data_IF_881096811550
#
_entry.id   IF_881096811550
#
_cell.length_a   1.000
_cell.length_b   1.000
_cell.length_c   1.000
_cell.angle_alpha   90.00
_cell.angle_beta   90.00
_cell.angle_gamma   90.00
#
_symmetry.space_group_name_H-M   'P 1'
#
loop_
_entity.id
_entity.type
_entity.pdbx_description
1 polymer ?
#
# COMPACT_ATOMS: atom_id res chain seq x y z
N UNK A 1 -6.32 12.14 -30.82
CA UNK A 1 -7.51 12.43 -29.92
C UNK A 1 -8.38 11.54 -29.39
N UNK A 2 -8.35 11.58 -28.18
CA UNK A 2 -7.62 11.80 -26.95
C UNK A 2 -7.26 10.73 -26.10
N UNK A 3 -6.12 10.94 -25.32
CA UNK A 3 -5.70 9.89 -24.17
C UNK A 3 -5.63 10.66 -23.28
N UNK A 4 -6.75 9.83 -22.34
CA UNK A 4 -6.73 9.74 -21.02
C UNK A 4 -5.85 9.47 -20.08
N UNK A 5 -4.82 10.63 -19.94
CA UNK A 5 -4.03 10.45 -18.78
C UNK A 5 -3.77 10.36 -17.34
N UNK A 6 -4.94 9.53 -16.79
CA UNK A 6 -4.85 9.41 -15.17
C UNK A 6 -3.84 8.69 -14.40
N UNK A 7 -3.07 8.67 -13.25
CA UNK A 7 -2.23 8.35 -12.47
C UNK A 7 -2.61 6.87 -12.01
N UNK A 8 -2.12 6.35 -10.49
CA UNK A 8 -2.78 5.07 -9.73
C UNK A 8 -3.87 5.25 -8.79
N UNK A 9 -4.69 6.91 -8.80
CA UNK A 9 -5.37 7.03 -7.92
C UNK A 9 -7.09 8.19 -8.46
N UNK A 10 -7.23 7.03 -9.00
CA UNK A 10 -8.71 7.23 -9.70
C UNK A 10 -9.69 6.06 -9.28
N UNK A 11 -10.85 6.18 -8.55
CA UNK A 11 -12.05 5.15 -8.10
C UNK A 11 -13.05 5.96 -9.04
N UNK A 12 -13.49 5.40 -10.31
CA UNK A 12 -14.49 5.50 -10.87
C UNK A 12 -15.54 4.90 -10.40
N UNK A 13 -16.68 5.56 -9.23
CA UNK A 13 -17.99 5.25 -8.58
C UNK A 13 -18.54 5.29 -9.76
N UNK A 14 -18.87 4.04 -9.88
CA UNK A 14 -19.97 3.10 -10.77
C UNK A 14 -21.59 3.98 -10.25
N UNK A 15 -22.56 4.50 -10.73
CA UNK A 15 -23.52 5.33 -10.73
C UNK A 15 -24.61 3.73 -10.66
N UNK A 16 -24.42 3.74 -9.67
CA UNK A 16 -25.55 2.24 -9.38
C UNK A 16 -27.19 2.62 -9.83
N UNK A 17 -27.96 1.53 -10.54
CA UNK A 17 -28.72 2.05 -11.04
C UNK A 17 -30.08 1.60 -10.14
N UNK A 18 -31.17 3.32 -10.08
CA UNK A 18 -32.27 3.30 -9.74
C UNK A 18 -33.33 3.23 -10.73
N UNK A 19 -34.24 1.73 -10.33
CA UNK A 19 -35.24 1.81 -11.33
C UNK A 19 -36.38 2.64 -10.59
N UNK A 20 -36.97 2.80 -12.15
CA UNK A 20 -38.39 3.60 -12.30
C UNK A 20 -39.49 3.61 -11.62
N UNK A 21 -40.72 4.48 -12.14
CA UNK A 21 -41.92 4.18 -12.84
C UNK A 21 -41.82 4.94 -13.74
N UNK A 22 -42.64 4.65 -14.60
CA UNK A 22 -43.43 5.25 -15.89
C UNK A 22 -44.22 6.77 -15.58
N UNK A 23 -44.54 7.22 -17.23
CA UNK A 23 -45.33 7.06 -18.26
C UNK A 23 -45.52 7.98 -19.49
N UNK A 24 -45.81 7.93 -20.43
CA UNK A 24 -45.81 7.46 -22.22
C UNK A 24 -45.70 8.85 -23.11
N UNK A 25 -44.98 8.72 -24.37
CA UNK A 25 -46.15 8.49 -25.49
C UNK A 25 -44.96 8.46 -26.63
N UNK A 26 -44.94 7.65 -27.85
CA UNK A 26 -45.29 7.96 -29.14
C UNK A 26 -43.59 8.36 -29.57
N UNK A 27 -43.26 7.87 -31.00
CA UNK A 27 -43.33 6.87 -32.32
C UNK A 27 -42.48 7.04 -33.14
N UNK A 28 -41.78 5.63 -33.48
CA UNK A 28 -40.93 4.88 -34.67
C UNK A 28 -39.58 5.76 -34.73
N UNK A 29 -38.64 4.96 -35.53
CA UNK A 29 -39.11 3.73 -36.40
C UNK A 29 -37.47 2.91 -36.67
N UNK A 30 -36.96 1.96 -36.57
CA UNK A 30 -36.19 1.33 -37.23
C UNK A 30 -34.64 1.10 -36.64
N UNK A 31 -34.44 -0.23 -37.12
CA UNK A 31 -33.32 -1.53 -36.59
C UNK A 31 -32.18 -0.77 -37.24
N UNK A 32 -30.71 -0.79 -36.65
CA UNK A 32 -29.50 -1.55 -37.26
C UNK A 32 -28.87 -2.01 -36.30
N UNK A 33 -28.93 -3.10 -36.28
CA UNK A 33 -28.07 -3.78 -35.40
C UNK A 33 -26.72 -4.19 -35.82
N UNK A 34 -25.58 -3.48 -35.36
CA UNK A 34 -23.90 -3.67 -35.22
C UNK A 34 -23.78 -4.37 -34.37
N UNK A 35 -23.33 -5.38 -34.19
CA UNK A 35 -22.58 -6.30 -33.24
C UNK A 35 -21.28 -5.98 -33.59
N UNK A 36 -21.00 -5.40 -32.46
CA UNK A 36 -19.39 -4.84 -32.36
C UNK A 36 -18.99 -5.43 -31.17
N UNK A 37 -18.54 -6.46 -30.66
CA UNK A 37 -17.90 -6.92 -29.35
C UNK A 37 -16.90 -5.83 -29.02
N UNK A 38 -16.58 -5.34 -27.51
CA UNK A 38 -15.60 -4.66 -27.41
C UNK A 38 -14.06 -5.45 -27.38
N UNK A 39 -13.40 -5.08 -27.69
CA UNK A 39 -11.88 -5.92 -27.95
C UNK A 39 -11.70 -6.44 -26.53
N UNK A 40 -11.08 -7.24 -25.95
CA UNK A 40 -10.49 -7.63 -25.00
C UNK A 40 -9.69 -6.97 -24.38
N UNK A 41 -9.39 -6.86 -22.57
CA UNK A 41 -8.91 -5.95 -22.26
C UNK A 41 -7.53 -6.13 -22.23
N UNK A 42 -6.44 -5.21 -22.17
CA UNK A 42 -5.08 -5.15 -22.55
C UNK A 42 -4.64 -5.94 -21.00
N UNK A 43 -3.38 -6.90 -21.45
CA UNK A 43 -2.47 -7.56 -20.76
C UNK A 43 -2.02 -6.86 -19.47
N UNK A 44 -2.04 -7.55 -18.08
CA UNK A 44 -1.54 -6.82 -16.89
C UNK A 44 -0.18 -5.98 -17.08
N UNK A 45 0.68 -6.35 -18.01
CA UNK A 45 2.06 -5.46 -17.86
C UNK A 45 1.67 -3.99 -18.95
N UNK A 46 0.11 -3.62 -19.38
CA UNK A 46 0.11 -2.41 -20.20
C UNK A 46 0.05 -1.20 -19.56
N UNK A 47 -0.10 -1.21 -17.92
CA UNK A 47 -0.18 -0.06 -17.01
C UNK A 47 1.16 0.36 -17.22
N UNK A 48 2.00 1.18 -18.34
CA UNK A 48 3.05 1.90 -18.21
C UNK A 48 2.98 3.36 -18.07
N UNK A 49 3.17 3.37 -16.25
CA UNK A 49 3.07 4.70 -15.70
C UNK A 49 4.73 5.05 -16.58
N UNK A 50 5.20 5.97 -16.99
CA UNK A 50 6.45 6.66 -17.00
C UNK A 50 6.64 7.96 -16.10
N UNK A 51 7.49 8.36 -15.74
CA UNK A 51 8.36 9.19 -14.80
C UNK A 51 8.05 10.37 -15.90
N UNK A 52 7.26 11.55 -15.55
CA UNK A 52 7.43 12.91 -15.95
C UNK A 52 8.58 13.15 -16.10
N UNK A 53 9.29 13.45 -17.54
CA UNK A 53 10.53 13.81 -17.96
C UNK A 53 10.65 14.98 -18.74
N UNK A 54 9.34 15.90 -18.72
CA UNK A 54 9.06 17.05 -19.40
C UNK A 54 8.54 18.12 -18.53
N UNK A 55 8.33 19.32 -18.99
CA UNK A 55 7.59 19.95 -18.14
C UNK A 55 8.66 21.01 -17.30
N UNK A 56 8.53 21.92 -15.94
CA UNK A 56 9.41 23.04 -14.98
C UNK A 56 9.42 21.77 -13.64
N UNK A 57 10.02 21.11 -13.29
CA UNK A 57 10.14 20.61 -11.66
C UNK A 57 10.77 21.25 -10.70
N UNK A 58 9.86 21.10 -9.51
CA UNK A 58 10.86 21.53 -8.47
C UNK A 58 12.09 21.26 -8.09
N UNK A 59 12.47 22.69 -7.75
CA UNK A 59 14.23 21.55 -6.66
C UNK A 59 13.72 20.96 -5.69
N UNK A 60 14.42 19.95 -5.18
CA UNK A 60 14.41 18.92 -4.21
C UNK A 60 14.31 19.57 -2.87
N UNK A 61 15.05 21.38 -2.67
CA UNK A 61 14.78 21.50 -1.76
C UNK A 61 13.56 22.03 -1.35
N UNK A 62 12.61 22.80 -2.78
CA UNK A 62 11.26 23.21 -2.09
C UNK A 62 10.55 21.92 -1.91
N UNK A 63 10.90 20.53 -2.46
CA UNK A 63 10.03 20.06 -2.05
C UNK A 63 10.74 19.39 -0.65
N UNK A 64 11.40 19.26 0.02
CA UNK A 64 12.05 19.28 1.67
C UNK A 64 11.36 20.17 2.33
N UNK A 65 11.69 21.57 1.61
CA UNK A 65 10.99 22.63 2.69
C UNK A 65 9.04 21.88 2.89
N UNK A 66 8.74 21.60 1.89
CA UNK A 66 7.31 21.46 2.17
C UNK A 66 7.12 19.84 2.99
N UNK A 67 7.80 18.94 2.23
CA UNK A 67 8.25 18.11 3.71
C UNK A 67 8.06 18.35 4.99
N UNK A 68 9.41 19.27 5.51
CA UNK A 68 9.57 19.55 6.72
C UNK A 68 8.39 20.54 7.29
N UNK A 69 7.19 21.25 6.39
CA UNK A 69 5.97 21.64 7.31
C UNK A 69 5.08 21.07 7.78
N UNK A 70 5.06 19.74 6.51
CA UNK A 70 3.78 18.97 6.44
C UNK A 70 4.38 18.19 7.72
N UNK A 71 5.66 17.88 7.80
CA UNK A 71 6.14 16.46 8.92
C UNK A 71 5.59 17.29 10.43
N UNK A 72 5.95 18.83 9.81
CA UNK A 72 5.59 19.43 11.96
C UNK A 72 4.56 19.64 11.71
N UNK A 73 3.54 19.96 11.10
CA UNK A 73 1.93 19.86 11.00
C UNK A 73 1.70 18.01 11.86
N UNK A 74 2.29 16.94 11.03
CA UNK A 74 1.85 15.52 11.67
C UNK A 74 2.20 15.22 13.04
N UNK A 75 3.45 15.48 13.49
CA UNK A 75 4.13 15.46 14.14
C UNK A 75 3.20 16.45 15.76
N UNK A 76 2.36 17.67 15.08
CA UNK A 76 1.42 18.33 16.23
C UNK A 76 0.13 17.61 16.13
N UNK A 77 0.08 17.11 15.11
CA UNK A 77 -1.42 16.55 14.91
C UNK A 77 -1.58 15.11 15.92
N UNK A 78 -2.18 15.76 17.18
CA UNK A 78 -2.31 14.23 18.31
C UNK A 78 -3.10 13.26 17.77
N UNK A 79 -4.03 13.34 17.18
CA UNK A 79 -5.06 11.87 17.35
C UNK A 79 -4.05 10.69 16.20
N UNK A 80 -3.62 10.83 14.79
CA UNK A 80 -3.20 10.43 13.70
C UNK A 80 -2.02 9.82 14.22
N UNK A 81 -1.43 10.73 14.90
CA UNK A 81 0.34 10.28 14.71
C UNK A 81 0.36 9.56 16.22
N UNK A 82 -0.32 10.15 16.64
CA UNK A 82 -0.20 9.38 18.57
C UNK A 82 -1.36 8.16 18.36
N UNK A 83 -1.85 7.76 17.86
CA UNK A 83 -2.47 6.52 17.82
C UNK A 83 -1.82 5.84 16.80
N UNK A 84 -1.35 5.49 15.29
CA UNK A 84 -0.28 5.16 15.22
C UNK A 84 0.99 4.49 15.99
N UNK A 85 1.66 5.50 17.00
CA UNK A 85 2.78 5.32 17.89
C UNK A 85 1.84 4.07 18.84
N UNK A 86 0.38 4.05 19.19
CA UNK A 86 0.09 3.66 19.92
C UNK A 86 -0.13 1.99 19.91
N UNK A 87 -0.26 2.14 18.60
CA UNK A 87 -0.66 0.75 17.55
C UNK A 87 0.43 0.02 17.89
N UNK A 88 1.84 0.42 17.04
CA UNK A 88 2.57 -0.04 17.42
C UNK A 88 3.32 -0.74 18.52
N UNK A 89 3.17 0.35 19.44
CA UNK A 89 3.34 -0.32 20.70
C UNK A 89 2.65 -1.39 21.75
N UNK A 90 1.42 -1.71 21.37
CA UNK A 90 0.85 -2.83 22.00
C UNK A 90 1.09 -4.14 20.59
N UNK A 91 1.21 -3.77 19.19
CA UNK A 91 1.42 -4.49 18.71
C UNK A 91 3.11 -5.22 19.03
N UNK A 92 3.70 -4.37 19.46
CA UNK A 92 5.11 -4.55 19.96
C UNK A 92 5.17 -5.23 21.09
N UNK A 93 4.27 -4.90 22.43
CA UNK A 93 4.13 -5.32 23.60
C UNK A 93 2.95 -7.36 23.61
N UNK A 94 2.48 -7.54 22.30
CA UNK A 94 1.99 -8.80 22.55
C UNK A 94 3.02 -9.91 22.18
N UNK A 95 4.26 -9.06 21.25
CA UNK A 95 5.42 -10.02 21.01
C UNK A 95 5.97 -10.72 21.84
N UNK A 96 6.02 -9.64 22.65
CA UNK A 96 6.62 -9.57 24.35
C UNK A 96 6.35 -11.05 25.05
N UNK A 97 4.95 -11.13 25.11
CA UNK A 97 4.03 -12.03 25.78
C UNK A 97 4.26 -13.59 25.27
N UNK A 98 4.37 -13.18 23.81
CA UNK A 98 4.41 -14.51 22.77
C UNK A 98 5.95 -15.19 23.01
N UNK A 99 7.01 -14.38 23.95
CA UNK A 99 7.98 -14.63 23.46
C UNK A 99 8.77 -14.80 21.88
N UNK A 100 7.70 -14.10 20.95
CA UNK A 100 8.70 -13.88 19.59
C UNK A 100 8.55 -12.90 19.14
N UNK A 101 9.33 -12.12 18.50
CA UNK A 101 9.30 -10.49 18.67
C UNK A 101 8.57 -10.43 16.99
N UNK A 102 8.33 -9.46 16.62
CA UNK A 102 7.92 -9.04 15.32
C UNK A 102 9.33 -8.24 14.54
N UNK A 103 9.80 -9.34 13.67
CA UNK A 103 10.88 -8.91 13.25
C UNK A 103 10.62 -8.18 11.77
N UNK A 104 11.02 -6.94 11.64
CA UNK A 104 11.42 -6.09 10.92
C UNK A 104 12.11 -5.26 10.12
N UNK A 105 13.21 -5.84 9.47
CA UNK A 105 14.55 -5.48 8.61
C UNK A 105 14.58 -4.71 7.30
N UNK A 106 12.97 -4.70 6.82
CA UNK A 106 13.28 -2.98 6.13
C UNK A 106 11.74 -3.36 5.59
N UNK A 107 11.38 -1.74 5.20
CA UNK A 107 9.94 -1.18 4.78
C UNK A 107 9.99 -1.24 3.21
N UNK A 108 9.09 -1.65 2.43
CA UNK A 108 8.85 -1.53 1.01
C UNK A 108 7.67 -0.40 0.92
N UNK A 109 7.71 1.02 0.25
CA UNK A 109 6.91 1.48 -0.19
C UNK A 109 6.31 1.42 -1.55
N UNK A 110 5.14 1.15 -1.84
CA UNK A 110 4.96 0.98 -3.35
C UNK A 110 3.47 2.10 -3.63
N UNK A 111 3.78 3.23 -4.43
CA UNK A 111 3.36 3.74 -4.95
C UNK A 111 2.55 5.32 -4.23
N UNK A 112 3.53 5.62 -3.80
CA UNK A 112 3.12 6.74 -2.97
C UNK A 112 2.76 7.98 -3.41
N UNK A 113 3.02 8.20 -4.95
CA UNK A 113 2.78 9.10 -5.54
C UNK A 113 4.01 10.21 -5.57
N UNK A 114 3.81 11.11 -6.59
CA UNK A 114 5.13 11.89 -6.82
C UNK A 114 4.61 13.43 -5.66
N UNK A 115 5.78 13.97 -5.38
CA UNK A 115 5.64 14.93 -4.85
C UNK A 115 5.85 16.49 -5.19
N UNK A 116 5.69 16.49 -6.45
CA UNK A 116 5.42 17.20 -7.66
C UNK A 116 4.78 17.13 -8.81
N UNK A 117 3.44 17.06 -8.64
CA UNK A 117 2.28 16.66 -9.44
C UNK A 117 2.06 17.81 -10.95
N UNK A 118 2.26 17.78 -11.68
CA UNK A 118 2.33 18.78 -12.89
C UNK A 118 1.15 19.62 -12.75
N UNK A 119 -0.36 19.49 -12.43
CA UNK A 119 -0.79 20.28 -12.15
C UNK A 119 -0.91 21.31 -10.91
N UNK A 120 -0.31 20.62 -10.19
CA UNK A 120 0.30 21.12 -8.42
C UNK A 120 -1.29 20.75 -8.00
N UNK A 121 -1.66 19.75 -8.05
CA UNK A 121 -2.57 19.09 -7.03
C UNK A 121 -2.29 19.26 -5.90
N UNK A 122 -2.58 20.14 -4.80
CA UNK A 122 -2.49 20.00 -3.54
C UNK A 122 -2.39 18.68 -2.55
N UNK A 123 -4.25 18.27 -2.55
CA UNK A 123 -4.40 17.41 -2.11
C UNK A 123 -3.50 16.26 -2.38
N UNK A 124 -3.27 15.73 -3.91
CA UNK A 124 -1.86 14.38 -4.21
C UNK A 124 -1.31 14.39 -3.90
N UNK A 125 -0.37 15.85 -4.00
CA UNK A 125 0.70 15.97 -3.37
C UNK A 125 0.86 15.87 -1.59
N UNK A 126 -0.29 16.27 -0.82
CA UNK A 126 -0.27 16.45 0.22
C UNK A 126 -0.34 14.94 1.25
N UNK A 127 -1.21 14.02 0.35
CA UNK A 127 -1.20 12.57 0.66
C UNK A 127 -0.01 11.90 0.51
N UNK A 128 1.06 12.28 -1.09
CA UNK A 128 1.94 11.69 -0.77
C UNK A 128 3.16 11.76 0.53
N UNK A 129 3.21 13.65 0.83
CA UNK A 129 3.99 13.90 2.24
C UNK A 129 3.32 13.29 3.58
N UNK A 130 2.02 13.12 3.69
CA UNK A 130 1.05 12.43 4.68
C UNK A 130 1.57 10.91 5.19
N UNK A 131 1.68 10.12 3.91
CA UNK A 131 1.62 8.55 4.01
C UNK A 131 3.09 8.65 3.90
N UNK A 132 3.79 9.90 3.84
CA UNK A 132 5.80 9.72 4.01
C UNK A 132 5.85 9.72 5.57
N UNK A 133 4.98 10.66 5.75
CA UNK A 133 5.44 10.97 7.42
C UNK A 133 5.10 9.80 8.56
N UNK A 134 3.82 8.70 7.98
CA UNK A 134 3.33 8.18 8.65
C UNK A 134 4.35 6.59 8.06
N UNK A 135 4.66 6.24 6.95
CA UNK A 135 5.80 5.52 7.45
C UNK A 135 6.65 5.82 8.07
N UNK A 136 7.49 7.28 8.14
CA UNK A 136 8.21 7.32 8.88
C UNK A 136 8.26 7.28 10.27
N UNK A 137 7.07 7.65 10.86
CA UNK A 137 6.30 7.15 12.18
C UNK A 137 6.44 5.72 12.44
N UNK A 138 5.91 4.73 11.55
CA UNK A 138 5.72 3.21 11.60
C UNK A 138 7.47 2.85 11.49
N UNK A 139 8.45 2.97 11.21
CA UNK A 139 9.79 2.64 10.87
C UNK A 139 10.27 3.20 12.17
N UNK A 140 10.67 4.53 12.85
CA UNK A 140 11.00 4.78 13.76
C UNK A 140 10.45 4.19 15.35
N UNK A 141 9.19 3.81 14.96
CA UNK A 141 8.86 3.12 16.49
C UNK A 141 9.20 1.58 16.23
N UNK A 142 9.27 0.68 15.57
CA UNK A 142 9.18 -0.49 15.16
C UNK A 142 11.20 -0.15 15.42
N UNK A 143 11.89 0.70 14.84
CA UNK A 143 13.73 0.77 15.66
C UNK A 143 13.83 0.56 16.64
N UNK A 144 12.67 1.31 17.64
CA UNK A 144 12.70 1.43 18.86
C UNK A 144 12.84 -0.23 19.39
N UNK A 145 12.08 -0.93 19.34
CA UNK A 145 11.91 -1.91 19.39
C UNK A 145 13.06 -2.94 19.25
N UNK A 146 13.06 -3.47 18.02
CA UNK A 146 14.14 -3.89 17.01
C UNK A 146 16.04 -3.70 17.61
N UNK A 147 15.89 -2.29 17.32
CA UNK A 147 17.22 -1.60 18.10
C UNK A 147 18.22 -1.80 16.93
N UNK A 148 17.54 -2.01 15.54
CA UNK A 148 18.68 -1.73 14.49
C UNK A 148 17.53 -1.16 13.36
N UNK A 149 18.37 -0.42 12.34
CA UNK A 149 18.02 0.72 11.12
C UNK A 149 17.08 -0.55 10.29
N UNK A 150 15.78 0.06 9.70
CA UNK A 150 14.93 -0.51 8.83
C UNK A 150 15.06 0.19 7.65
N UNK A 151 15.95 -0.80 6.64
CA UNK A 151 15.87 0.19 5.40
C UNK A 151 14.55 0.68 4.31
N UNK A 152 14.16 1.74 3.86
CA UNK A 152 13.33 2.05 3.76
C UNK A 152 13.59 1.78 1.99
N UNK A 153 12.84 1.61 1.58
CA UNK A 153 12.56 1.32 -0.32
C UNK A 153 11.53 1.77 -0.71
N UNK A 154 11.68 2.47 -2.06
CA UNK A 154 10.08 3.26 -2.26
C UNK A 154 10.81 2.62 -4.34
N UNK A 155 9.37 2.33 -4.46
CA UNK A 155 9.21 2.00 -5.76
C UNK A 155 7.95 2.98 -6.53
N UNK A 156 7.48 4.13 -7.15
CA UNK A 156 6.99 4.45 -8.13
C UNK A 156 7.01 4.90 -9.01
N UNK A 157 6.33 4.34 -10.31
CA UNK A 157 6.89 4.46 -11.61
C UNK A 157 6.83 6.30 -12.28
N UNK A 158 5.94 7.05 -11.26
CA UNK A 158 5.91 8.11 -12.05
C UNK A 158 6.90 9.23 -11.52
N UNK A 159 7.85 8.65 -10.24
CA UNK A 159 8.82 9.75 -9.70
C UNK A 159 9.60 10.17 -10.53
N UNK A 160 9.69 11.79 -10.64
CA UNK A 160 10.52 12.57 -10.91
C UNK A 160 12.05 12.43 -10.29
N UNK A 161 12.73 12.75 -11.23
CA UNK A 161 13.98 12.86 -10.70
C UNK A 161 14.55 13.80 -9.46
N UNK A 162 13.66 14.97 -9.18
CA UNK A 162 13.57 15.82 -7.97
C UNK A 162 12.93 15.06 -7.02
N UNK A 163 12.09 13.90 -7.07
CA UNK A 163 11.22 13.23 -5.99
C UNK A 163 12.36 12.08 -5.37
N UNK A 164 13.33 11.38 -6.32
CA UNK A 164 14.45 10.24 -6.36
C UNK A 164 15.37 11.27 -5.44
N UNK A 165 15.90 11.96 -6.10
CA UNK A 165 17.17 13.05 -5.06
C UNK A 165 16.71 13.47 -3.30
N UNK A 166 15.10 14.17 -3.70
CA UNK A 166 14.33 13.71 -2.25
C UNK A 166 14.46 13.27 -1.18
N UNK A 167 13.95 11.64 -2.05
CA UNK A 167 13.50 10.49 -0.72
C UNK A 167 15.14 10.17 -0.58
N UNK A 168 16.37 10.21 -1.17
CA UNK A 168 17.94 9.47 -1.49
C UNK A 168 18.18 10.62 -0.27
N UNK A 169 18.10 12.14 -0.48
CA UNK A 169 18.75 12.96 0.97
C UNK A 169 17.99 12.55 2.05
N UNK A 170 17.11 11.52 2.42
CA UNK A 170 16.52 11.46 4.04
C UNK A 170 17.01 9.77 3.96
N UNK A 171 18.24 9.20 3.00
CA UNK A 171 18.84 7.81 3.18
C UNK A 171 17.96 6.74 3.09
N UNK A 172 16.74 6.79 2.07
CA UNK A 172 16.08 6.12 1.43
C UNK A 172 16.46 5.40 0.03
N UNK A 173 15.97 4.73 -0.40
CA UNK A 173 16.66 3.83 -1.57
C UNK A 173 15.58 3.82 -2.33
N UNK A 174 15.85 4.29 -3.55
CA UNK A 174 14.59 4.54 -4.76
C UNK A 174 15.01 3.09 -5.68
N UNK A 175 14.05 2.65 -6.15
CA UNK A 175 14.53 1.26 -7.23
C UNK A 175 13.73 1.39 -8.48
N UNK A 176 13.64 1.01 -9.18
CA UNK A 176 12.70 1.35 -10.74
C UNK A 176 11.75 -0.28 -10.66
N UNK A 177 10.57 0.12 -11.09
CA UNK A 177 9.26 -0.96 -11.20
C UNK A 177 9.96 -1.66 -11.98
N UNK A 178 9.60 -3.03 -11.57
CA UNK A 178 9.32 -3.81 -10.79
C UNK A 178 9.84 -4.67 -9.57
N UNK A 179 11.59 -4.25 -9.17
CA UNK A 179 12.47 -4.66 -8.38
C UNK A 179 11.69 -4.43 -7.06
N UNK A 180 10.94 -3.70 -6.80
CA UNK A 180 10.42 -3.47 -5.31
C UNK A 180 9.75 -4.66 -4.71
N UNK A 181 8.52 -5.68 -5.58
CA UNK A 181 7.92 -6.38 -5.83
C UNK A 181 8.61 -7.96 -5.01
N UNK A 182 9.73 -8.19 -5.78
CA UNK A 182 10.52 -9.06 -5.00
C UNK A 182 11.48 -8.82 -4.13
N UNK A 183 11.32 -7.66 -3.34
CA UNK A 183 11.99 -7.42 -1.92
C UNK A 183 11.04 -8.02 -0.63
N UNK A 184 9.74 -8.11 -1.08
CA UNK A 184 8.93 -8.35 0.06
C UNK A 184 8.88 -9.64 0.15
N UNK A 185 8.96 -9.73 2.04
CA UNK A 185 9.58 -11.17 2.81
C UNK A 185 8.63 -11.19 4.07
N UNK A 186 8.73 -12.16 4.62
CA UNK A 186 8.36 -12.61 6.41
C UNK A 186 9.28 -11.29 7.34
N UNK A 187 9.85 -10.56 6.57
CA UNK A 187 10.17 -9.55 7.42
C UNK A 187 10.25 -8.10 6.93
N UNK A 188 9.48 -8.29 6.46
CA UNK A 188 9.12 -6.80 5.46
C UNK A 188 7.64 -5.91 5.95
N UNK A 189 7.98 -4.65 6.10
CA UNK A 189 6.91 -3.48 5.87
C UNK A 189 6.54 -2.92 5.49
N UNK A 190 5.22 -3.78 4.30
CA UNK A 190 4.92 -3.44 2.97
C UNK A 190 3.90 -2.48 3.38
N UNK A 191 4.16 -0.85 2.90
CA UNK A 191 3.73 0.21 2.88
C UNK A 191 2.84 0.10 1.61
N UNK A 192 1.84 0.68 0.99
CA UNK A 192 1.25 0.02 -0.46
C UNK A 192 -0.28 0.66 -0.43
N UNK A 193 -0.46 2.13 -0.12
CA UNK A 193 -1.78 2.63 0.32
C UNK A 193 -2.43 2.57 -1.25
N UNK A 194 -3.92 2.28 -1.48
CA UNK A 194 -4.69 3.23 -2.66
C UNK A 194 -3.93 2.13 -4.19
N UNK A 195 -3.58 1.09 -3.92
CA UNK A 195 -2.80 0.57 -5.22
C UNK A 195 -3.77 -0.25 -6.10
N UNK A 196 -3.93 -0.39 -6.85
CA UNK A 196 -4.71 -1.25 -7.73
C UNK A 196 -4.49 -2.76 -7.86
N UNK A 197 -5.42 -3.59 -7.61
CA UNK A 197 -5.21 -5.18 -7.54
C UNK A 197 -4.34 -6.09 -7.97
N UNK A 198 -3.66 -5.42 -9.37
CA UNK A 198 -2.38 -6.06 -10.06
C UNK A 198 -1.39 -6.36 -9.24
N UNK A 199 -1.33 -5.04 -8.53
CA UNK A 199 0.24 -4.47 -7.95
C UNK A 199 0.53 -5.09 -6.39
N UNK A 200 -0.89 -5.40 -6.00
CA UNK A 200 -1.11 -6.34 -4.83
C UNK A 200 -0.79 -7.82 -4.85
N UNK A 201 -1.49 -8.04 -5.95
CA UNK A 201 -1.04 -9.51 -6.44
C UNK A 201 0.24 -9.77 -6.86
N UNK A 202 0.93 -8.61 -7.67
CA UNK A 202 2.25 -9.44 -7.77
C UNK A 202 3.32 -8.77 -6.29
N UNK A 203 2.89 -8.11 -5.96
CA UNK A 203 3.61 -7.83 -4.50
C UNK A 203 3.80 -8.66 -3.56
N UNK A 204 2.46 -9.17 -3.47
CA UNK A 204 2.32 -9.63 -2.68
C UNK A 204 2.49 -11.76 -2.79
N UNK A 205 2.94 -11.59 -4.03
CA UNK A 205 3.04 -13.22 -4.89
C UNK A 205 3.74 -13.89 -4.29
N UNK A 206 5.00 -14.14 -3.95
CA UNK A 206 5.60 -14.93 -3.26
C UNK A 206 5.79 -15.18 -1.69
N UNK A 207 6.13 -13.96 -0.94
CA UNK A 207 5.99 -14.05 0.16
C UNK A 207 4.98 -13.31 1.46
N UNK A 208 4.51 -13.15 2.55
CA UNK A 208 3.39 -12.56 3.20
C UNK A 208 4.74 -11.88 3.58
N UNK A 209 4.30 -10.26 3.82
CA UNK A 209 4.85 -9.23 4.49
C UNK A 209 4.87 -9.14 6.26
N UNK A 210 5.76 -9.00 7.03
CA UNK A 210 5.47 -9.04 8.47
C UNK A 210 4.39 -8.17 8.84
N UNK A 211 4.51 -6.52 8.10
CA UNK A 211 3.15 -5.87 8.56
C UNK A 211 2.83 -5.18 6.93
N UNK A 212 1.44 -5.20 6.74
CA UNK A 212 0.79 -4.77 5.61
C UNK A 212 0.23 -4.04 6.19
N UNK A 213 0.17 -2.78 4.73
CA UNK A 213 -0.27 -1.33 4.95
C UNK A 213 -0.94 -0.82 4.12
N UNK A 214 -2.08 -1.50 3.83
CA UNK A 214 -3.16 -0.98 2.56
C UNK A 214 -4.48 -0.78 2.41
N UNK A 215 -5.03 -1.38 1.05
CA UNK A 215 -6.64 -1.20 1.39
C UNK A 215 -7.20 -2.39 1.87
N UNK A 216 -7.65 -2.65 2.61
CA UNK A 216 -8.39 -3.98 3.46
C UNK A 216 -9.30 -4.83 2.37
N UNK A 217 -9.09 -5.87 2.87
CA UNK A 217 -9.64 -6.71 1.86
C UNK A 217 -11.21 -6.41 1.69
N UNK A 218 -12.00 -6.01 3.21
CA UNK A 218 -12.97 -5.84 3.19
C UNK A 218 -13.61 -5.42 1.96
N UNK A 219 -12.70 -3.85 1.26
CA UNK A 219 -13.04 -3.10 0.02
C UNK A 219 -13.27 -4.19 -1.20
N UNK A 220 -11.82 -5.33 -1.22
CA UNK A 220 -12.18 -6.11 -2.19
C UNK A 220 -13.06 -7.21 -2.41
N UNK A 221 -13.25 -7.55 -1.26
CA UNK A 221 -13.94 -8.78 -1.16
C UNK A 221 -15.69 -8.86 -1.95
N UNK A 222 -15.98 -6.83 -1.58
CA UNK A 222 -17.07 -6.15 -2.26
C UNK A 222 -17.04 -6.23 -4.05
N UNK A 223 -16.09 -5.94 -4.65
CA UNK A 223 -15.60 -6.19 -5.90
C UNK A 223 -15.63 -7.22 -6.42
N UNK A 224 -16.63 -7.41 -8.14
CA UNK A 224 -16.51 -8.41 -8.55
C UNK A 224 -15.61 -9.16 -9.11
N UNK A 225 -14.78 -10.60 -8.59
CA UNK A 225 -13.57 -10.33 -9.53
C UNK A 225 -13.61 -11.50 -10.31
N UNK A 226 -12.89 -10.44 -11.70
CA UNK A 226 -12.21 -11.15 -12.72
C UNK A 226 -11.62 -12.31 -13.00
N UNK A 227 -10.20 -12.08 -12.06
CA UNK A 227 -9.60 -13.48 -12.17
C UNK A 227 -10.13 -14.13 -9.88
N UNK A 228 -10.04 -15.23 -10.21
CA UNK A 228 -10.55 -15.75 -8.59
C UNK A 228 -9.18 -15.95 -7.75
N UNK A 229 -8.18 -15.58 -8.38
CA UNK A 229 -7.27 -16.10 -7.53
C UNK A 229 -5.96 -14.81 -7.29
N UNK A 230 -5.89 -13.71 -8.07
CA UNK A 230 -4.71 -13.09 -8.03
C UNK A 230 -4.80 -12.72 -6.39
N UNK A 231 -5.61 -12.59 -5.39
CA UNK A 231 -5.22 -11.85 -4.26
C UNK A 231 -5.53 -13.11 -2.94
N UNK A 232 -5.49 -14.19 -3.35
CA UNK A 232 -5.18 -15.50 -2.20
C UNK A 232 -4.91 -15.07 -1.04
N UNK A 233 -3.27 -14.33 -1.50
CA UNK A 233 -2.26 -14.24 -0.38
C UNK A 233 -3.00 -13.33 0.49
N UNK A 234 -3.29 -12.13 -0.25
CA UNK A 234 -4.12 -11.02 0.61
C UNK A 234 -5.27 -11.47 1.68
N UNK A 235 -6.38 -12.41 1.03
CA UNK A 235 -7.23 -13.03 1.85
C UNK A 235 -6.64 -13.86 3.23
N UNK A 236 -5.48 -14.18 2.64
CA UNK A 236 -5.04 -15.55 4.01
C UNK A 236 -4.24 -14.50 4.88
N UNK A 237 -3.65 -13.68 4.65
CA UNK A 237 -3.05 -12.13 5.33
C UNK A 237 -4.70 -12.01 6.48
N UNK A 238 -5.72 -11.71 5.86
CA UNK A 238 -6.88 -10.77 6.08
C UNK A 238 -7.58 -12.08 7.41
N UNK A 239 -7.26 -13.62 7.00
CA UNK A 239 -7.91 -14.27 8.08
C UNK A 239 -6.73 -14.95 8.90
N UNK A 240 -5.31 -14.35 8.71
CA UNK A 240 -4.64 -14.97 10.15
C UNK A 240 -4.10 -13.86 10.42
N UNK A 241 -3.84 -12.58 10.48
CA UNK A 241 -3.30 -11.72 10.80
C UNK A 241 -4.11 -10.44 12.02
N UNK A 242 -3.57 -9.75 12.96
CA UNK A 242 -4.54 -8.98 13.64
C UNK A 242 -4.53 -8.13 12.37
N UNK A 243 -5.86 -7.29 12.38
CA UNK A 243 -6.20 -6.23 11.72
C UNK A 243 -6.55 -4.95 12.52
N UNK A 244 -6.21 -3.91 11.96
CA UNK A 244 -6.46 -2.73 12.81
C UNK A 244 -6.84 -1.20 11.51
N UNK A 245 -7.84 -0.59 11.92
CA UNK A 245 -8.12 0.37 10.87
C UNK A 245 -6.72 1.15 11.29
N UNK A 246 -6.68 1.86 9.86
CA UNK A 246 -5.41 2.66 9.89
C UNK A 246 -5.38 4.40 10.57
N UNK A 247 -5.18 4.44 11.55
CA UNK A 247 -4.99 5.96 11.97
C UNK A 247 -5.35 7.11 10.98
N UNK A 248 -6.74 8.42 10.60
CA UNK A 248 -6.79 8.82 10.27
C UNK A 248 -6.59 10.18 9.91
N UNK A 249 -5.90 10.76 9.15
CA UNK A 249 -6.04 12.28 8.73
C UNK A 249 -6.49 13.11 8.82
N UNK A 250 -7.30 14.22 10.36
CA UNK A 250 -8.03 14.67 9.99
C UNK A 250 -8.34 15.53 8.57
N UNK A 251 -6.73 15.85 7.97
CA UNK A 251 -6.86 16.89 7.07
C UNK A 251 -6.86 16.89 5.75
N UNK A 252 -7.07 15.62 5.84
CA UNK A 252 -6.81 14.56 4.10
C UNK A 252 -7.61 13.04 4.22
N UNK A 253 -7.69 12.56 2.55
CA UNK A 253 -8.58 11.18 2.68
C UNK A 253 -7.22 10.53 2.47
N UNK A 254 -6.10 10.43 2.84
CA UNK A 254 -4.68 10.02 2.58
C UNK A 254 -4.71 8.31 3.22
N UNK A 255 -5.59 8.09 4.09
CA UNK A 255 -5.73 6.84 4.87
C UNK A 255 -7.08 6.20 4.55
N UNK A 256 -8.16 6.90 3.85
CA UNK A 256 -9.63 6.27 3.39
C UNK A 256 -9.37 4.95 3.32
N UNK A 257 -10.16 4.15 3.59
CA UNK A 257 -10.23 2.54 3.26
C UNK A 257 -9.05 2.00 4.00
N UNK A 258 -8.19 2.54 4.49
CA UNK A 258 -6.90 2.05 4.61
C UNK A 258 -6.85 1.45 6.32
N UNK A 259 -6.18 -0.71 5.97
CA UNK A 259 -6.09 -0.85 7.18
C UNK A 259 -4.42 -1.02 7.23
N UNK A 260 -4.09 -1.51 8.83
CA UNK A 260 -3.13 -2.43 8.71
C UNK A 260 -2.97 -4.04 9.45
N UNK A 261 -1.83 -4.44 9.14
CA UNK A 261 -2.23 -5.82 9.65
C UNK A 261 -0.79 -6.25 10.15
N UNK A 262 -0.56 -7.24 11.12
CA UNK A 262 0.31 -7.81 11.57
C UNK A 262 0.50 -9.14 12.07
N UNK A 263 1.64 -9.92 11.44
CA UNK A 263 1.21 -11.24 10.84
C UNK A 263 1.73 -11.83 12.72
N UNK A 264 0.67 -12.88 12.64
CA UNK A 264 1.15 -13.60 14.11
C UNK A 264 2.43 -14.44 14.27
N UNK A 265 2.89 -14.50 15.28
CA UNK A 265 3.85 -15.20 15.62
C UNK A 265 4.12 -17.01 15.12
N UNK A 266 5.19 -17.05 14.27
CA UNK A 266 5.35 -18.29 13.39
C UNK A 266 5.03 -19.22 14.46
N UNK A 267 4.61 -20.54 13.47
CA UNK A 267 4.07 -21.41 14.57
C UNK A 267 5.55 -22.29 15.39
N UNK A 268 5.11 -22.37 16.48
CA UNK A 268 6.41 -22.90 17.25
C UNK A 268 6.70 -24.38 16.36
N UNK A 269 7.60 -24.72 15.55
CA UNK A 269 8.39 -26.02 15.69
C UNK A 269 8.06 -26.51 16.93
N UNK A 270 7.42 -27.66 16.70
CA UNK A 270 7.05 -28.93 17.65
C UNK A 270 8.62 -29.61 17.44
N UNK A 271 9.47 -29.35 19.19
CA UNK A 271 10.90 -30.21 19.00
C UNK A 271 10.31 -31.67 19.21
N UNK A 272 10.56 -32.60 18.44
CA UNK A 272 10.24 -33.52 18.60
C UNK A 272 11.43 -34.11 19.31
N UNK A 273 10.86 -34.44 20.71
CA UNK A 273 12.20 -34.90 21.55
C UNK A 273 12.13 -36.75 20.88
N UNK A 274 13.39 -37.06 19.96
CA UNK A 274 13.13 -37.75 20.26
C UNK A 274 14.35 -38.89 21.48
N UNK A 275 13.10 -39.51 22.13
CA UNK A 275 13.65 -40.46 23.31
C UNK A 275 15.02 -41.44 22.54
N UNK A 276 16.14 -41.29 23.05
CA UNK A 276 17.30 -42.01 22.89
C UNK A 276 16.43 -43.10 24.12
N UNK A 277 16.41 -44.39 23.63
CA UNK A 277 16.27 -45.31 24.08
C UNK A 277 17.51 -45.62 24.81
N UNK A 278 17.98 -46.31 26.00
CA UNK A 278 19.05 -46.29 26.58
C UNK A 278 18.92 -47.85 26.49
N UNK A 279 19.75 -48.71 25.87
CA UNK A 279 19.72 -49.70 25.52
C UNK A 279 20.52 -50.42 26.05
N UNK A 280 20.47 -50.51 27.51
CA UNK A 280 21.48 -51.11 28.19
C UNK A 280 21.62 -52.70 27.94
N UNK A 281 22.50 -53.04 27.79
CA UNK A 281 22.55 -55.00 27.05
C UNK A 281 24.05 -55.21 27.63
N UNK A 282 24.40 -55.80 28.74
CA UNK A 282 25.03 -57.25 28.78
C UNK A 282 26.71 -57.09 28.15
#
# INVERSE_FOLDING_TARGET
MSLDDEGWTRVHRNKSRQSTPAKPRSTDCLASSSSSSPPPPPPADSLTFAPRTTGVFRRPEAVRADYDRIRSQWLQSEPAHEALVQLVDAAAAATTTTRRPLVVTKAVCLGIGTFDPEDGAWEAKRAAFVQLCALTTLVSQLEKYSKTPIQCIFQEPIFTDSDKTFLTSLGHRVVSSPQAYDLVDDTTLLFAIHLYRPIYAAALRSNLPAIFVGTGWDVWDTVSMERVNDLENMQKMHAMYTRHPFPQDAASTAFSSTSIYFAPPPPSSSVVVVERDSGDNG
#
